data_IF_188140942725
#
_entry.id   IF_188140942725
#
_cell.length_a   1.000
_cell.length_b   1.000
_cell.length_c   1.000
_cell.angle_alpha   90.00
_cell.angle_beta   90.00
_cell.angle_gamma   90.00
#
_symmetry.space_group_name_H-M   'P 1'
#
loop_
_entity.id
_entity.type
_entity.pdbx_description
1 polymer ?
#
# COMPACT_ATOMS: atom_id res chain seq x y z
N UNK A 1 -7.98 -12.53 29.32
CA UNK A 1 -8.12 -11.18 29.01
C UNK A 1 -7.63 -10.87 27.39
N UNK A 2 -8.40 -10.27 26.80
CA UNK A 2 -8.16 -9.68 24.87
C UNK A 2 -6.99 -8.89 25.02
N UNK A 3 -5.55 -8.96 24.53
CA UNK A 3 -3.98 -7.80 24.54
C UNK A 3 -4.71 -7.41 22.88
N UNK A 4 -4.35 -5.76 22.73
CA UNK A 4 -4.23 -5.57 21.45
C UNK A 4 -3.03 -6.26 20.57
N UNK A 5 -1.94 -6.53 21.27
CA UNK A 5 -0.73 -6.89 20.87
C UNK A 5 -0.78 -8.33 20.13
N UNK A 6 -2.35 -9.13 20.82
CA UNK A 6 -2.25 -9.99 20.10
C UNK A 6 -3.91 -9.96 19.39
N UNK A 7 -4.25 -8.76 18.56
CA UNK A 7 -4.89 -8.59 17.69
C UNK A 7 -6.01 -8.48 18.74
N UNK A 8 -6.72 -8.24 19.58
CA UNK A 8 -7.71 -8.74 20.13
C UNK A 8 -8.31 -10.22 20.18
N UNK A 9 -7.44 -11.20 20.40
CA UNK A 9 -7.29 -12.47 20.30
C UNK A 9 -6.96 -12.69 21.39
N UNK A 10 -7.06 -13.65 22.41
CA UNK A 10 -6.94 -14.25 24.00
C UNK A 10 -5.21 -14.65 23.44
N UNK A 11 -4.84 -14.20 25.07
CA UNK A 11 -3.42 -14.48 24.95
C UNK A 11 -3.41 -15.49 25.71
N UNK A 12 -1.81 -15.99 25.35
CA UNK A 12 -1.55 -17.40 25.88
C UNK A 12 -1.55 -17.87 26.90
N UNK A 13 -1.89 -18.69 27.90
CA UNK A 13 -1.53 -18.70 29.14
C UNK A 13 -0.17 -18.70 30.15
N UNK A 14 0.88 -18.89 29.08
CA UNK A 14 1.99 -19.33 29.57
C UNK A 14 2.88 -17.58 29.26
N UNK A 15 2.33 -16.79 28.27
CA UNK A 15 2.47 -15.09 28.07
C UNK A 15 1.74 -14.55 29.55
N UNK A 16 0.67 -15.20 29.78
CA UNK A 16 0.24 -14.21 31.41
C UNK A 16 1.09 -14.51 32.24
N UNK A 17 1.11 -15.99 32.55
CA UNK A 17 2.08 -15.81 33.62
C UNK A 17 3.68 -15.56 33.41
N UNK A 18 4.23 -15.08 32.96
CA UNK A 18 5.36 -14.73 32.81
C UNK A 18 5.49 -12.92 32.33
N UNK A 19 3.93 -12.68 32.35
CA UNK A 19 3.73 -10.93 32.15
C UNK A 19 3.23 -10.91 33.73
N UNK A 20 2.93 -11.26 34.97
CA UNK A 20 3.72 -11.19 35.93
C UNK A 20 4.79 -11.67 36.31
N UNK A 21 5.39 -12.46 36.29
CA UNK A 21 6.98 -12.62 36.49
C UNK A 21 7.65 -11.36 35.95
N UNK A 22 7.24 -10.83 35.16
CA UNK A 22 7.77 -9.46 33.95
C UNK A 22 7.27 -8.24 34.86
N UNK A 23 6.12 -8.58 35.46
CA UNK A 23 5.94 -7.04 36.38
C UNK A 23 6.88 -6.61 37.92
N UNK A 24 7.15 -8.07 38.22
CA UNK A 24 7.61 -8.13 39.38
C UNK A 24 9.09 -7.12 39.21
N UNK A 25 9.88 -7.16 37.53
CA UNK A 25 11.44 -6.77 37.24
C UNK A 25 10.90 -4.97 37.69
N UNK A 26 12.17 -4.07 38.23
CA UNK A 26 12.45 -3.09 38.03
C UNK A 26 12.38 -2.30 36.28
N UNK A 27 11.58 -1.02 36.23
CA UNK A 27 11.53 -0.79 34.90
C UNK A 27 12.93 -0.62 34.34
N UNK A 28 13.99 -0.01 35.02
CA UNK A 28 15.23 -0.34 34.16
C UNK A 28 15.66 -1.38 33.79
N UNK A 29 15.60 -2.86 34.61
CA UNK A 29 16.13 -3.79 33.98
C UNK A 29 15.34 -4.55 32.88
N UNK A 30 13.58 -4.18 32.93
CA UNK A 30 12.69 -4.36 32.09
C UNK A 30 13.15 -3.22 30.74
N UNK A 31 13.57 -2.53 30.73
CA UNK A 31 14.36 -1.76 29.41
C UNK A 31 15.49 -2.15 29.10
N UNK A 32 16.88 -2.89 29.95
CA UNK A 32 17.53 -2.89 29.13
C UNK A 32 17.37 -4.84 28.96
N UNK A 33 16.37 -5.01 29.46
CA UNK A 33 15.78 -6.53 29.00
C UNK A 33 15.28 -6.64 27.77
N UNK A 34 14.58 -6.08 27.71
CA UNK A 34 13.42 -5.25 25.92
C UNK A 34 14.74 -4.92 24.64
N UNK A 35 15.82 -3.64 25.85
CA UNK A 35 17.04 -3.58 24.93
C UNK A 35 17.43 -4.46 23.70
N UNK A 36 18.13 -5.66 24.73
CA UNK A 36 18.90 -6.73 24.09
C UNK A 36 17.83 -7.66 23.46
N UNK A 37 16.70 -7.73 23.46
CA UNK A 37 15.76 -8.75 23.31
C UNK A 37 15.23 -7.98 21.59
N UNK A 38 15.37 -7.12 21.58
CA UNK A 38 14.87 -5.69 20.16
C UNK A 38 16.32 -6.07 19.68
N UNK A 39 17.23 -6.14 19.72
CA UNK A 39 18.46 -6.10 18.96
C UNK A 39 18.74 -7.52 18.61
N UNK A 40 18.37 -8.70 19.47
CA UNK A 40 18.35 -10.40 19.41
C UNK A 40 17.50 -10.58 18.31
N UNK A 41 16.38 -9.53 18.34
CA UNK A 41 15.34 -10.15 16.93
C UNK A 41 15.68 -9.25 15.85
N UNK A 42 16.51 -8.24 15.87
CA UNK A 42 17.22 -7.47 14.42
C UNK A 42 18.27 -8.04 14.21
N UNK A 43 19.09 -8.44 15.24
CA UNK A 43 20.28 -9.24 14.56
C UNK A 43 20.95 -10.26 15.24
N UNK A 44 20.51 -11.39 14.84
CA UNK A 44 20.37 -12.87 15.40
C UNK A 44 21.95 -12.88 15.70
N UNK A 45 22.76 -14.10 16.28
CA UNK A 45 21.87 -14.47 17.90
C UNK A 45 21.55 -13.80 18.64
N UNK A 46 20.57 -13.80 19.45
CA UNK A 46 20.45 -13.10 21.07
C UNK A 46 21.32 -13.65 21.65
N UNK A 47 22.24 -12.57 22.55
CA UNK A 47 23.46 -12.55 23.28
C UNK A 47 22.81 -13.13 24.62
N UNK A 48 22.56 -13.83 24.93
CA UNK A 48 21.94 -14.66 26.13
C UNK A 48 22.84 -14.18 27.79
N UNK A 49 24.36 -14.15 27.51
CA UNK A 49 25.07 -13.87 28.12
C UNK A 49 25.00 -12.66 28.84
N UNK A 50 24.73 -12.02 27.92
CA UNK A 50 24.51 -10.13 28.32
C UNK A 50 23.61 -10.20 29.33
N UNK A 51 22.26 -11.29 28.82
CA UNK A 51 20.96 -10.90 29.74
C UNK A 51 21.56 -11.74 31.02
N UNK A 52 22.10 -12.38 31.11
CA UNK A 52 22.60 -13.44 32.50
C UNK A 52 23.57 -12.64 33.55
N UNK A 53 24.54 -11.37 32.47
CA UNK A 53 25.26 -10.94 33.72
C UNK A 53 24.68 -9.56 34.26
N UNK A 54 23.61 -9.04 33.89
CA UNK A 54 22.77 -8.65 34.02
C UNK A 54 21.28 -8.44 35.17
N UNK A 55 21.36 -10.40 35.60
CA UNK A 55 20.51 -10.43 36.85
C UNK A 55 21.69 -10.87 37.25
N UNK A 56 22.79 -11.50 37.29
CA UNK A 56 23.77 -11.92 38.29
C UNK A 56 24.01 -11.24 39.84
N UNK A 57 23.17 -9.56 39.94
CA UNK A 57 23.72 -8.56 41.25
C UNK A 57 22.25 -9.01 41.71
N UNK A 58 21.24 -9.97 41.66
CA UNK A 58 19.93 -9.78 42.10
C UNK A 58 19.59 -11.03 42.96
N UNK A 59 19.63 -10.44 44.30
CA UNK A 59 18.92 -11.52 45.49
C UNK A 59 17.54 -11.93 44.79
N UNK A 60 16.66 -11.24 44.13
CA UNK A 60 15.64 -11.35 44.16
C UNK A 60 15.06 -12.42 42.96
N UNK A 61 16.29 -12.35 41.77
CA UNK A 61 15.97 -13.11 40.63
C UNK A 61 16.44 -14.23 40.74
N UNK A 62 16.63 -15.11 41.53
CA UNK A 62 17.06 -16.62 41.46
C UNK A 62 16.04 -17.74 41.08
N UNK A 63 14.80 -17.45 41.30
CA UNK A 63 13.32 -17.91 40.65
C UNK A 63 12.89 -17.77 39.53
N UNK A 64 13.32 -16.96 38.87
CA UNK A 64 12.89 -16.04 37.34
C UNK A 64 13.75 -16.52 36.14
N UNK A 65 12.76 -17.30 35.41
CA UNK A 65 13.13 -18.18 34.10
C UNK A 65 13.88 -16.94 33.09
N UNK A 66 15.08 -16.36 33.25
CA UNK A 66 15.52 -15.59 32.57
C UNK A 66 15.03 -16.09 30.96
N UNK A 67 14.82 -17.30 30.87
CA UNK A 67 14.81 -17.83 28.77
C UNK A 67 13.43 -17.72 28.81
N UNK A 68 12.38 -18.08 29.81
CA UNK A 68 10.67 -17.29 29.72
C UNK A 68 10.54 -16.08 29.74
N UNK A 69 11.26 -15.06 30.41
CA UNK A 69 11.29 -13.82 29.96
C UNK A 69 11.50 -13.55 28.48
N UNK A 70 12.88 -13.95 28.20
CA UNK A 70 13.49 -13.26 26.82
C UNK A 70 12.24 -14.17 26.21
N UNK A 71 11.55 -15.32 25.92
CA UNK A 71 10.83 -15.47 25.05
C UNK A 71 9.14 -14.64 24.87
N UNK A 72 8.79 -14.34 26.58
CA UNK A 72 7.68 -13.40 26.58
C UNK A 72 7.87 -12.09 25.91
N UNK A 73 8.67 -11.65 26.30
CA UNK A 73 9.24 -10.35 25.55
C UNK A 73 9.07 -10.49 23.69
N UNK A 74 10.39 -11.24 23.61
CA UNK A 74 10.28 -11.63 22.24
C UNK A 74 8.80 -11.77 21.78
N UNK A 75 8.15 -12.56 22.15
CA UNK A 75 6.46 -12.91 21.90
C UNK A 75 5.72 -11.66 21.65
N UNK A 76 6.03 -11.02 22.98
CA UNK A 76 4.67 -9.77 22.70
C UNK A 76 5.46 -8.54 21.70
N UNK A 77 6.79 -8.56 21.61
CA UNK A 77 7.00 -7.51 20.60
C UNK A 77 7.03 -7.89 19.27
N UNK A 78 7.46 -9.36 18.93
CA UNK A 78 6.78 -9.38 17.47
C UNK A 78 5.26 -10.03 17.22
N UNK A 79 4.41 -10.13 18.04
CA UNK A 79 3.09 -10.08 18.20
C UNK A 79 2.29 -9.02 17.60
N UNK A 80 2.68 -7.97 18.64
CA UNK A 80 2.70 -6.26 18.30
C UNK A 80 2.96 -5.54 17.17
N UNK A 81 4.46 -6.18 16.54
CA UNK A 81 4.60 -5.20 15.14
C UNK A 81 4.33 -6.44 13.97
N UNK A 82 3.77 -7.53 14.26
CA UNK A 82 3.02 -8.29 13.12
C UNK A 82 1.38 -7.75 13.02
N UNK A 83 0.81 -7.53 14.27
CA UNK A 83 -0.65 -6.53 14.49
C UNK A 83 -0.79 -4.93 13.77
N UNK A 84 0.16 -4.50 14.03
CA UNK A 84 0.43 -3.50 13.29
C UNK A 84 0.63 -3.56 11.25
N UNK A 85 1.19 -4.52 11.03
CA UNK A 85 1.68 -4.39 10.02
C UNK A 85 0.15 -5.04 9.20
N UNK A 86 -0.72 -6.07 9.74
CA UNK A 86 -1.66 -6.63 8.98
C UNK A 86 -2.68 -5.44 9.29
N UNK A 87 -2.75 -4.91 10.48
CA UNK A 87 -3.80 -3.44 10.42
C UNK A 87 -3.66 -2.62 9.52
N UNK A 88 -2.16 -1.98 8.54
CA UNK A 88 -1.85 -1.16 7.38
C UNK A 88 -2.51 -2.05 6.45
N UNK A 89 -2.26 -3.32 5.83
CA UNK A 89 -3.01 -4.39 4.95
C UNK A 89 -4.58 -4.09 5.08
N UNK A 90 -4.72 -4.48 6.18
CA UNK A 90 -6.11 -4.19 5.90
C UNK A 90 -6.71 -3.09 5.32
N UNK A 91 -6.09 -1.96 6.12
CA UNK A 91 -7.15 -0.50 5.24
C UNK A 91 -6.49 -0.79 4.04
N UNK A 92 -5.44 -0.89 3.25
CA UNK A 92 -4.89 -1.10 1.97
C UNK A 92 -6.13 -2.11 1.20
N UNK A 93 -6.40 -3.33 1.63
CA UNK A 93 -7.23 -3.97 1.15
C UNK A 93 -8.79 -3.52 1.38
N UNK A 94 -8.93 -3.01 1.96
CA UNK A 94 -10.50 -2.39 2.51
C UNK A 94 -11.12 -1.40 1.76
N UNK A 95 -9.72 -0.11 1.13
CA UNK A 95 -9.48 0.83 0.83
C UNK A 95 -9.56 1.16 -0.69
N UNK A 96 -8.77 0.08 -1.03
CA UNK A 96 -8.15 -0.13 -2.72
C UNK A 96 -9.61 -0.20 -3.90
N UNK A 97 -10.35 -0.82 -3.49
CA UNK A 97 -11.50 -1.03 -4.02
C UNK A 97 -12.22 -0.04 -4.44
N UNK A 98 -12.39 0.86 -3.47
CA UNK A 98 -13.22 1.90 -2.95
C UNK A 98 -12.34 3.45 -4.07
N UNK A 99 -11.20 3.32 -3.99
CA UNK A 99 -10.24 4.46 -4.23
C UNK A 99 -10.36 3.94 -6.30
N UNK A 100 -10.12 2.68 -6.10
CA UNK A 100 -10.62 2.64 -7.56
C UNK A 100 -11.32 2.98 -8.11
N UNK A 101 -12.44 2.68 -7.85
CA UNK A 101 -13.98 3.07 -8.56
C UNK A 101 -14.27 4.45 -8.64
N UNK A 102 -13.54 5.20 -7.44
CA UNK A 102 -13.62 6.73 -7.48
C UNK A 102 -12.85 7.09 -8.50
N UNK A 103 -11.81 6.72 -8.99
CA UNK A 103 -11.00 6.91 -9.26
C UNK A 103 -11.43 6.57 -10.80
N UNK A 104 -11.96 5.64 -11.34
CA UNK A 104 -12.55 4.85 -12.54
C UNK A 104 -13.84 6.20 -12.84
N UNK A 105 -14.44 6.70 -11.99
CA UNK A 105 -15.50 7.61 -12.05
C UNK A 105 -15.21 8.82 -12.21
N UNK A 106 -14.02 9.30 -11.88
CA UNK A 106 -13.50 10.19 -12.12
C UNK A 106 -12.65 11.13 -13.16
N UNK A 107 -11.91 9.36 -13.73
CA UNK A 107 -11.26 9.06 -14.77
C UNK A 107 -11.72 9.46 -15.88
N UNK A 108 -11.23 10.85 -16.71
CA UNK A 108 -11.31 11.53 -17.78
C UNK A 108 -10.84 10.28 -19.03
N UNK A 109 -11.68 9.30 -19.19
CA UNK A 109 -11.69 8.44 -19.90
C UNK A 109 -11.99 9.04 -21.42
N UNK A 110 -10.97 9.06 -22.59
CA UNK A 110 -10.95 10.18 -23.65
C UNK A 110 -12.19 9.06 -24.16
N UNK A 111 -13.44 9.87 -24.40
CA UNK A 111 -14.86 9.04 -24.64
C UNK A 111 -13.96 8.45 -26.29
N UNK A 112 -14.04 7.50 -26.68
CA UNK A 112 -13.35 6.65 -28.06
C UNK A 112 -14.27 7.19 -28.63
N UNK A 113 -13.89 7.51 -30.52
CA UNK A 113 -15.01 7.79 -31.59
C UNK A 113 -15.14 6.60 -32.15
N UNK A 114 -16.38 6.58 -32.12
CA UNK A 114 -16.83 4.88 -32.55
C UNK A 114 -16.71 4.88 -33.87
N UNK A 115 -17.32 6.46 -34.93
CA UNK A 115 -17.76 6.26 -36.17
C UNK A 115 -16.87 7.53 -36.81
N UNK A 116 -16.71 8.07 -37.80
CA UNK A 116 -15.79 8.87 -38.63
C UNK A 116 -17.06 8.62 -39.99
N UNK A 117 -17.69 9.51 -40.77
CA UNK A 117 -18.25 9.55 -41.93
C UNK A 117 -18.08 11.10 -42.39
N UNK A 118 -17.42 11.44 -44.10
CA UNK A 118 -17.34 12.44 -44.55
C UNK A 118 -18.12 12.84 -45.58
N UNK A 119 -18.95 13.80 -45.87
CA UNK A 119 -19.28 13.79 -47.46
C UNK A 119 -18.99 15.04 -47.93
N UNK A 120 -18.81 16.07 -49.16
CA UNK A 120 -18.60 16.98 -49.41
C UNK A 120 -19.68 17.33 -49.94
N UNK A 121 -19.97 18.81 -49.88
CA UNK A 121 -21.11 19.19 -50.47
C UNK A 121 -20.42 20.64 -51.66
N UNK A 122 -20.84 19.96 -52.65
CA UNK A 122 -20.13 20.53 -54.04
C UNK A 122 -20.78 21.70 -54.47
N UNK A 123 -21.65 22.65 -53.86
CA UNK A 123 -22.45 23.36 -54.03
C UNK A 123 -21.36 24.55 -53.21
N UNK A 124 -21.13 24.48 -52.05
CA UNK A 124 -20.33 24.92 -50.95
C UNK A 124 -19.10 24.82 -50.55
N UNK A 125 -18.37 24.20 -51.35
CA UNK A 125 -17.05 23.32 -51.66
C UNK A 125 -16.41 23.07 -49.94
N UNK A 126 -18.03 22.71 -49.12
CA UNK A 126 -17.53 22.86 -47.84
C UNK A 126 -17.46 21.47 -47.38
N UNK A 127 -16.70 20.50 -46.93
CA UNK A 127 -16.56 19.30 -46.12
C UNK A 127 -17.77 19.01 -44.62
N UNK A 128 -18.68 17.97 -44.77
CA UNK A 128 -19.48 17.70 -43.79
C UNK A 128 -19.06 16.59 -42.75
N UNK A 129 -18.69 16.58 -41.68
CA UNK A 129 -17.69 15.12 -41.30
C UNK A 129 -18.60 14.81 -39.70
N UNK A 130 -19.05 13.86 -39.95
CA UNK A 130 -19.92 13.45 -38.51
C UNK A 130 -19.23 12.65 -37.83
N UNK A 131 -18.76 12.68 -36.78
CA UNK A 131 -18.14 11.91 -35.73
C UNK A 131 -19.04 11.42 -34.29
N UNK A 132 -19.45 10.31 -34.11
CA UNK A 132 -20.51 9.39 -33.27
C UNK A 132 -19.72 9.48 -31.71
N UNK A 133 -19.44 9.70 -30.79
CA UNK A 133 -19.21 9.56 -29.34
C UNK A 133 -20.53 9.21 -28.54
N UNK A 134 -20.39 8.04 -27.75
CA UNK A 134 -21.18 7.59 -26.95
C UNK A 134 -22.51 7.66 -27.83
N UNK A 135 -22.52 7.25 -28.81
CA UNK A 135 -24.21 6.78 -29.50
C UNK A 135 -24.71 8.28 -30.12
N UNK A 136 -24.01 9.28 -29.77
CA UNK A 136 -24.30 10.59 -30.22
C UNK A 136 -23.49 10.96 -31.23
N UNK A 137 -24.39 11.65 -32.45
CA UNK A 137 -23.54 11.60 -33.98
C UNK A 137 -23.25 13.69 -33.84
N UNK A 138 -22.52 13.88 -33.88
CA UNK A 138 -22.00 15.20 -34.22
C UNK A 138 -21.96 15.26 -35.68
N UNK A 139 -22.35 16.81 -35.98
CA UNK A 139 -22.17 17.18 -37.70
C UNK A 139 -21.40 18.16 -37.80
N UNK A 140 -20.38 18.36 -38.31
CA UNK A 140 -19.54 19.40 -38.20
C UNK A 140 -19.19 20.06 -39.98
N UNK A 141 -19.47 21.35 -40.10
CA UNK A 141 -19.39 21.63 -41.46
C UNK A 141 -17.60 22.41 -41.06
N UNK A 142 -17.09 22.12 -42.29
CA UNK A 142 -15.42 22.82 -42.39
C UNK A 142 -14.77 22.74 -43.64
N UNK A 143 -14.99 24.46 -43.24
CA UNK A 143 -14.17 24.82 -44.72
C UNK A 143 -12.99 24.45 -45.35
N UNK A 144 -12.82 24.56 -46.95
CA UNK A 144 -11.73 23.55 -47.36
C UNK A 144 -10.42 24.18 -46.63
N UNK A 145 -10.36 25.60 -46.23
CA UNK A 145 -8.62 25.17 -45.56
C UNK A 145 -8.78 24.78 -44.32
N UNK A 146 -9.94 24.52 -43.56
CA UNK A 146 -9.53 23.74 -42.42
C UNK A 146 -9.62 22.37 -42.42
N UNK A 147 -10.09 22.33 -43.15
CA UNK A 147 -9.90 20.21 -43.50
C UNK A 147 -8.72 20.25 -44.30
N UNK A 148 -7.44 20.93 -44.59
CA UNK A 148 -6.16 20.81 -44.92
C UNK A 148 -5.35 20.95 -43.54
N UNK A 149 -5.88 21.38 -43.08
CA UNK A 149 -4.75 21.74 -41.36
C UNK A 149 -5.22 20.67 -40.70
N UNK A 150 -6.45 20.32 -40.29
CA UNK A 150 -6.69 19.27 -39.98
C UNK A 150 -6.24 18.03 -39.92
N UNK A 151 -5.79 17.74 -41.32
CA UNK A 151 -5.23 16.35 -41.95
C UNK A 151 -3.96 16.66 -41.81
N UNK A 152 -3.37 17.90 -42.03
CA UNK A 152 -1.77 17.98 -41.28
C UNK A 152 -1.58 17.78 -39.74
N UNK A 153 -2.36 18.52 -38.57
CA UNK A 153 -2.42 18.16 -37.50
C UNK A 153 -2.55 16.38 -37.46
N UNK A 154 -3.79 15.78 -37.70
CA UNK A 154 -3.86 14.15 -37.57
C UNK A 154 -2.35 13.89 -38.08
N UNK A 155 -2.01 13.92 -39.22
CA UNK A 155 -0.56 13.16 -39.40
C UNK A 155 0.21 13.70 -38.30
N UNK A 156 0.18 14.74 -38.04
CA UNK A 156 1.49 15.06 -36.70
C UNK A 156 1.23 14.41 -35.20
N UNK A 157 -0.20 14.10 -35.20
CA UNK A 157 -0.30 13.44 -33.68
C UNK A 157 0.09 11.77 -34.00
N UNK A 158 -0.55 11.72 -35.11
CA UNK A 158 -0.43 10.07 -35.52
C UNK A 158 1.69 9.62 -35.80
N UNK A 159 2.44 10.31 -36.31
CA UNK A 159 3.85 10.19 -36.23
C UNK A 159 4.17 10.59 -34.59
N UNK A 160 4.03 11.13 -33.89
CA UNK A 160 4.28 11.73 -32.45
C UNK A 160 3.62 10.00 -32.09
N UNK A 161 2.64 9.36 -32.16
CA UNK A 161 2.22 8.33 -31.54
C UNK A 161 3.08 6.66 -31.90
N UNK A 162 3.60 7.19 -32.90
CA UNK A 162 4.87 6.32 -33.45
C UNK A 162 5.95 5.98 -32.60
N UNK A 163 6.29 7.36 -32.68
CA UNK A 163 7.45 7.41 -32.23
C UNK A 163 7.63 7.36 -30.66
N UNK A 164 6.03 7.57 -29.82
CA UNK A 164 6.06 7.05 -28.70
C UNK A 164 6.05 5.29 -28.36
N UNK A 165 5.74 4.79 -29.75
CA UNK A 165 5.54 3.31 -29.20
C UNK A 165 6.56 2.75 -29.39
N UNK A 166 7.67 3.13 -30.56
CA UNK A 166 9.04 2.66 -30.43
C UNK A 166 10.08 3.02 -29.85
N UNK A 167 9.43 3.87 -28.09
CA UNK A 167 10.15 4.19 -27.40
C UNK A 167 9.54 3.53 -26.14
N UNK A 168 9.03 2.59 -26.17
CA UNK A 168 8.51 1.57 -24.74
C UNK A 168 8.41 0.19 -25.47
#
# INVERSE_FOLDING_TARGET
MKFRFNGDAYCPDWILAEIYTLSRLSSIKLKLLGQIVVQGIINPPLQIEKVEKLFADSKLDTDINLKACIACLTYIISAATREHSISIKRVYDEQSGNLTDYFKSRSLKINNLEDVSGNFIKETGCGLLNLSINEKTESLKLAPNTIKSLLGDLVAVRNRMKDLKEAL
#
